data_IF_758752043949
#
_entry.id   IF_758752043949
#
_cell.length_a   1.000
_cell.length_b   1.000
_cell.length_c   1.000
_cell.angle_alpha   90.00
_cell.angle_beta   90.00
_cell.angle_gamma   90.00
#
_symmetry.space_group_name_H-M   'P 1'
#
loop_
_entity.id
_entity.type
_entity.pdbx_description
1 polymer ?
#
# COMPACT_ATOMS: atom_id res chain seq x y z
N UNK A 1 -0.72 13.85 5.33
CA UNK A 1 0.45 14.04 4.34
C UNK A 1 1.21 13.42 3.61
N UNK A 2 1.82 12.14 3.84
CA UNK A 2 2.40 11.48 2.97
C UNK A 2 1.79 10.68 2.07
N UNK A 3 0.99 10.15 2.25
CA UNK A 3 -0.23 9.01 1.52
C UNK A 3 -0.75 10.18 0.38
N UNK A 4 -0.77 11.47 0.33
CA UNK A 4 -1.39 12.49 -0.16
C UNK A 4 -0.24 13.07 -1.55
N UNK A 5 1.12 13.21 -0.51
CA UNK A 5 1.98 13.67 -1.21
C UNK A 5 2.39 11.95 -2.33
N UNK A 6 2.45 10.83 -2.19
CA UNK A 6 3.01 9.77 -2.66
C UNK A 6 1.53 9.24 -3.93
N UNK A 7 0.65 9.67 -3.62
CA UNK A 7 -0.51 9.80 -4.87
C UNK A 7 -0.34 10.75 -5.88
N UNK A 8 0.13 11.61 -5.41
CA UNK A 8 0.53 13.17 -6.19
C UNK A 8 1.83 12.66 -7.03
N UNK A 9 3.02 12.27 -6.65
CA UNK A 9 3.86 11.63 -6.98
C UNK A 9 3.72 10.56 -8.04
N UNK A 10 3.04 9.44 -7.74
CA UNK A 10 2.46 8.99 -8.95
C UNK A 10 1.55 9.41 -10.01
N UNK A 11 1.09 10.16 -9.82
CA UNK A 11 0.18 11.29 -11.38
C UNK A 11 1.31 11.65 -12.21
N UNK A 12 2.84 12.14 -11.78
CA UNK A 12 3.88 12.81 -12.44
C UNK A 12 4.61 10.98 -13.12
N UNK A 13 4.34 9.89 -12.87
CA UNK A 13 5.30 8.91 -13.10
C UNK A 13 4.04 7.97 -14.31
N UNK A 14 2.76 8.27 -13.85
CA UNK A 14 2.20 7.69 -14.55
C UNK A 14 1.93 8.35 -16.33
N UNK A 15 2.67 9.14 -16.08
CA UNK A 15 3.42 9.74 -18.09
C UNK A 15 3.46 8.15 -18.28
N UNK A 16 3.00 7.85 -19.79
CA UNK A 16 3.66 7.03 -20.14
C UNK A 16 4.93 6.97 -20.91
N UNK A 17 6.20 5.79 -20.46
CA UNK A 17 7.37 6.69 -21.20
C UNK A 17 7.42 6.01 -22.66
N UNK A 18 6.92 4.73 -23.16
CA UNK A 18 6.65 4.16 -24.07
C UNK A 18 5.95 4.91 -25.61
N UNK A 19 6.13 6.15 -24.94
CA UNK A 19 5.18 7.22 -26.09
C UNK A 19 6.30 8.04 -26.78
N UNK A 20 7.61 8.24 -25.56
CA UNK A 20 8.32 8.85 -26.59
C UNK A 20 9.62 8.04 -27.47
N UNK A 21 10.52 8.87 -28.21
CA UNK A 21 11.18 7.86 -29.21
C UNK A 21 12.10 8.72 -29.37
N UNK A 22 14.21 8.56 -28.66
CA UNK A 22 14.69 9.18 -29.10
C UNK A 22 15.54 8.53 -30.24
N UNK A 23 15.75 8.97 -31.90
CA UNK A 23 16.35 8.29 -32.65
C UNK A 23 17.80 8.33 -31.95
N UNK A 24 18.22 7.10 -32.17
CA UNK A 24 19.86 6.78 -32.13
C UNK A 24 20.62 6.19 -33.47
N UNK A 25 22.02 6.25 -33.48
CA UNK A 25 22.50 5.48 -34.29
C UNK A 25 22.73 5.78 -35.59
N UNK A 26 22.67 7.43 -35.80
CA UNK A 26 22.43 8.04 -37.10
C UNK A 26 20.75 7.09 -37.76
N UNK A 27 19.79 7.41 -36.92
CA UNK A 27 18.23 6.76 -37.39
C UNK A 27 18.39 5.47 -37.91
N UNK A 28 19.17 4.79 -37.48
CA UNK A 28 19.56 2.65 -37.68
C UNK A 28 18.46 2.47 -36.41
N UNK A 29 18.34 2.89 -35.34
CA UNK A 29 17.66 3.01 -34.10
C UNK A 29 16.60 4.16 -34.25
N UNK A 30 15.26 4.35 -35.02
CA UNK A 30 14.70 5.02 -35.43
C UNK A 30 12.98 5.36 -34.58
N UNK A 31 12.95 3.79 -33.89
CA UNK A 31 12.18 3.92 -32.90
C UNK A 31 11.99 3.05 -31.94
N UNK A 32 12.54 3.62 -30.21
CA UNK A 32 12.50 2.61 -29.61
C UNK A 32 11.99 2.85 -28.27
N UNK A 33 11.58 1.80 -27.69
CA UNK A 33 10.46 1.73 -26.47
C UNK A 33 10.42 2.40 -25.64
N UNK A 34 11.22 2.47 -24.96
CA UNK A 34 11.55 3.31 -23.54
C UNK A 34 11.07 2.56 -22.42
N UNK A 35 11.16 0.78 -22.76
CA UNK A 35 10.60 0.30 -21.88
C UNK A 35 11.45 0.25 -20.55
N UNK A 36 12.67 0.15 -20.37
CA UNK A 36 13.51 0.36 -19.21
C UNK A 36 12.89 1.12 -18.03
N UNK A 37 12.62 2.62 -18.94
CA UNK A 37 12.15 3.67 -18.29
C UNK A 37 10.72 3.25 -17.60
N UNK A 38 9.45 2.46 -18.49
CA UNK A 38 8.37 2.35 -18.26
C UNK A 38 7.99 1.29 -17.23
N UNK A 39 9.19 0.29 -16.98
CA UNK A 39 9.35 -0.60 -16.00
C UNK A 39 10.10 -0.02 -14.39
N UNK A 40 10.59 0.91 -14.74
CA UNK A 40 11.00 1.71 -13.19
C UNK A 40 10.00 3.02 -12.93
N UNK A 41 9.49 3.45 -13.79
CA UNK A 41 8.04 3.75 -13.17
C UNK A 41 7.17 3.20 -12.47
N UNK A 42 6.74 2.18 -13.05
CA UNK A 42 5.64 1.08 -12.17
C UNK A 42 6.11 0.26 -11.28
N UNK A 43 7.59 -0.04 -11.20
CA UNK A 43 7.90 -0.02 -9.56
C UNK A 43 7.68 1.00 -8.73
N UNK A 44 8.18 2.31 -9.38
CA UNK A 44 8.05 3.41 -8.08
C UNK A 44 6.71 3.50 -7.76
N UNK A 45 6.01 3.52 -8.85
CA UNK A 45 4.36 3.41 -8.36
C UNK A 45 3.91 2.29 -7.80
N UNK A 46 4.28 1.29 -7.87
CA UNK A 46 3.90 0.15 -6.46
C UNK A 46 4.43 0.48 -5.28
N UNK A 47 5.63 0.46 -4.95
CA UNK A 47 6.38 1.25 -4.10
C UNK A 47 5.31 2.33 -3.09
N UNK A 48 5.02 3.44 -4.20
CA UNK A 48 4.60 3.96 -3.08
C UNK A 48 3.11 3.80 -2.75
N UNK A 49 2.42 3.05 -3.56
CA UNK A 49 0.96 2.21 -3.33
C UNK A 49 1.02 1.42 -1.91
N UNK A 50 2.37 0.70 -1.57
CA UNK A 50 2.17 -0.11 -0.51
C UNK A 50 2.44 0.64 0.61
N UNK A 51 3.16 1.98 0.24
CA UNK A 51 2.83 2.81 1.48
C UNK A 51 1.92 3.49 2.09
N UNK A 52 0.99 3.77 0.75
CA UNK A 52 0.26 4.59 1.02
C UNK A 52 -0.82 3.24 1.64
N UNK A 53 -1.17 2.04 1.18
CA UNK A 53 -2.09 0.99 2.11
C UNK A 53 -1.48 0.96 3.06
N UNK A 54 -0.50 1.13 3.61
CA UNK A 54 0.15 0.41 5.11
C UNK A 54 -0.59 1.79 6.03
N UNK A 55 -0.31 3.16 5.33
CA UNK A 55 -1.21 4.38 5.99
C UNK A 55 -2.15 4.19 6.35
N UNK A 56 -3.22 3.71 5.15
CA UNK A 56 -4.23 3.32 5.10
C UNK A 56 -4.73 2.00 6.27
N UNK A 57 -4.03 0.81 6.59
CA UNK A 57 -4.62 0.29 7.22
C UNK A 57 -4.15 0.79 8.70
N UNK A 58 -3.10 1.48 8.83
CA UNK A 58 -2.64 1.62 10.50
C UNK A 58 -3.98 2.97 11.03
N UNK A 59 -4.98 3.86 9.77
CA UNK A 59 -5.67 4.95 10.00
C UNK A 59 -7.02 3.87 10.26
N UNK A 60 -7.52 2.67 9.56
CA UNK A 60 -8.49 2.34 9.38
C UNK A 60 -8.38 1.24 10.79
N UNK A 61 -7.13 0.47 11.53
CA UNK A 61 -6.51 -0.19 12.90
C UNK A 61 -7.41 0.52 13.94
N UNK A 62 -7.30 2.20 14.11
CA UNK A 62 -6.85 3.16 14.85
C UNK A 62 -8.51 3.58 15.00
N UNK A 63 -9.48 4.07 13.88
CA UNK A 63 -11.17 4.40 13.64
C UNK A 63 -11.61 3.19 13.99
N UNK A 64 -11.14 1.53 14.01
CA UNK A 64 -12.21 0.58 14.77
C UNK A 64 -11.76 0.29 16.51
N UNK A 65 -11.00 1.32 16.77
CA UNK A 65 -10.52 1.63 18.24
C UNK A 65 -11.10 2.41 18.71
N UNK A 66 -11.50 3.52 18.21
CA UNK A 66 -12.54 4.78 18.57
C UNK A 66 -12.91 4.04 18.65
N UNK A 67 -14.05 3.80 17.17
CA UNK A 67 -15.40 3.40 17.38
C UNK A 67 -15.92 2.23 18.54
N UNK A 68 -15.39 1.27 18.87
CA UNK A 68 -15.34 0.49 19.85
C UNK A 68 -16.02 1.18 21.34
N UNK A 69 -14.85 2.02 21.17
CA UNK A 69 -14.68 3.09 22.50
C UNK A 69 -16.40 4.04 22.90
N UNK A 70 -16.53 4.54 21.89
CA UNK A 70 -17.26 5.50 21.34
C UNK A 70 -18.86 5.05 21.39
N UNK A 71 -19.18 3.74 21.07
CA UNK A 71 -20.20 2.95 20.85
C UNK A 71 -20.14 2.15 22.17
N UNK A 72 -19.48 1.96 23.20
CA UNK A 72 -19.58 1.56 24.72
C UNK A 72 -19.65 -0.43 24.22
N UNK A 73 -19.84 -0.87 23.43
CA UNK A 73 -19.52 -2.25 22.76
C UNK A 73 -18.89 -2.90 21.29
N UNK A 74 -18.46 -3.91 21.88
CA UNK A 74 -18.18 -5.08 20.98
C UNK A 74 -18.41 -4.33 19.23
N UNK A 75 -17.43 -3.92 18.45
CA UNK A 75 -18.08 -3.63 17.48
C UNK A 75 -17.45 -5.10 16.18
N UNK A 76 -18.48 -5.68 15.70
CA UNK A 76 -18.20 -7.30 15.00
C UNK A 76 -17.71 -6.55 13.46
N UNK A 77 -16.55 -6.83 13.27
CA UNK A 77 -15.78 -6.57 12.13
C UNK A 77 -16.46 -8.30 11.47
N UNK A 78 -15.87 -7.83 10.00
CA UNK A 78 -16.24 -8.82 8.89
C UNK A 78 -15.45 -10.00 9.04
N UNK A 79 -14.98 -11.16 8.18
CA UNK A 79 -13.90 -12.24 8.54
C UNK A 79 -12.69 -11.58 7.86
N UNK A 80 -12.44 -11.52 6.87
CA UNK A 80 -11.45 -10.51 6.56
C UNK A 80 -10.75 -9.48 7.10
N UNK A 81 -11.73 -8.76 7.78
CA UNK A 81 -11.14 -7.48 8.58
C UNK A 81 -11.06 -7.59 10.15
N UNK A 82 -11.41 -8.90 10.53
CA UNK A 82 -11.04 -9.18 11.70
C UNK A 82 -9.56 -10.06 11.84
N UNK A 83 -9.24 -10.52 10.79
CA UNK A 83 -8.00 -11.28 10.75
C UNK A 83 -6.88 -9.80 10.43
N UNK A 84 -7.51 -9.17 9.63
CA UNK A 84 -6.54 -7.46 9.47
C UNK A 84 -6.30 -6.82 10.16
N UNK A 85 -7.35 -6.55 10.84
CA UNK A 85 -7.59 -6.34 12.26
C UNK A 85 -6.41 -6.80 13.34
N UNK A 86 -6.68 -7.92 13.66
CA UNK A 86 -5.80 -8.79 14.46
C UNK A 86 -4.45 -8.67 13.96
N UNK A 87 -3.54 -8.91 12.82
CA UNK A 87 -2.60 -9.16 12.21
C UNK A 87 -1.39 -7.69 13.03
N UNK A 88 -2.55 -6.55 12.70
CA UNK A 88 -2.39 -4.90 12.61
C UNK A 88 -2.10 -5.15 14.51
N UNK A 89 -2.72 -5.14 15.47
CA UNK A 89 -2.34 -5.62 17.09
C UNK A 89 -1.67 -6.11 17.64
N UNK A 90 -1.29 -7.26 16.76
CA UNK A 90 0.18 -8.12 16.72
C UNK A 90 1.31 -7.18 17.36
N UNK A 91 1.28 -6.48 16.41
CA UNK A 91 2.75 -5.11 16.35
C UNK A 91 2.44 -4.11 16.77
N UNK A 92 1.32 -3.49 16.20
CA UNK A 92 1.28 -1.91 16.50
C UNK A 92 -0.08 -1.63 17.25
N UNK A 93 0.13 -1.61 19.00
CA UNK A 93 -0.63 -1.13 19.71
C UNK A 93 -1.81 -0.13 19.70
N UNK A 94 -2.67 -0.01 20.20
CA UNK A 94 -3.61 0.95 20.28
C UNK A 94 -3.16 2.09 20.49
N UNK A 95 -2.88 3.32 20.04
CA UNK A 95 -2.50 4.58 20.69
C UNK A 95 -3.52 5.77 21.35
N UNK A 96 -2.73 5.71 22.47
CA UNK A 96 -4.01 7.00 22.76
C UNK A 96 -3.31 8.49 23.17
N UNK A 97 -2.22 8.71 22.41
CA UNK A 97 -0.87 10.09 22.76
C UNK A 97 -0.59 9.48 21.43
N UNK A 98 0.04 10.82 20.92
CA UNK A 98 0.94 12.01 19.47
C UNK A 98 2.43 10.93 19.82
N UNK A 99 2.42 10.09 18.52
CA UNK A 99 4.11 9.15 19.21
C UNK A 99 4.35 9.20 17.38
N UNK A 100 6.02 8.89 17.57
CA UNK A 100 6.25 8.49 16.14
C UNK A 100 5.56 7.37 15.34
N UNK A 101 5.01 7.55 14.43
CA UNK A 101 4.57 6.35 13.62
C UNK A 101 5.72 5.60 12.56
N UNK A 102 6.60 6.04 12.64
CA UNK A 102 7.96 5.64 11.61
C UNK A 102 7.57 4.04 11.62
N UNK A 103 7.98 3.29 12.98
CA UNK A 103 8.45 1.82 13.08
C UNK A 103 6.89 1.46 12.55
N UNK A 104 5.69 1.67 13.08
CA UNK A 104 4.73 1.08 12.37
C UNK A 104 4.14 1.08 11.01
N UNK A 105 4.75 2.30 10.76
CA UNK A 105 4.91 2.29 9.16
C UNK A 105 5.78 1.18 8.09
N UNK A 106 7.06 1.35 8.75
CA UNK A 106 7.53 0.57 7.98
C UNK A 106 7.35 -0.90 8.83
N UNK A 107 6.54 -1.56 9.92
CA UNK A 107 6.37 -3.15 9.90
C UNK A 107 4.77 -3.00 9.00
N UNK A 108 3.99 -2.11 8.79
CA UNK A 108 2.60 -2.26 7.66
C UNK A 108 3.02 -2.43 6.62
N UNK A 109 4.40 -2.02 5.77
CA UNK A 109 5.06 -1.95 4.82
C UNK A 109 5.17 -2.77 4.32
N UNK A 110 6.40 -3.97 5.53
CA UNK A 110 6.49 -5.00 5.36
C UNK A 110 5.03 -5.95 5.44
N UNK A 111 4.05 -5.80 5.94
CA UNK A 111 2.84 -6.67 6.19
C UNK A 111 2.51 -7.12 4.47
N UNK A 112 2.42 -5.84 4.06
CA UNK A 112 1.58 -5.47 2.69
C UNK A 112 3.02 -5.94 1.91
N UNK A 113 3.89 -5.58 1.36
CA UNK A 113 4.99 -6.19 0.73
C UNK A 113 5.25 -7.31 0.57
N UNK A 114 5.52 -8.15 1.65
CA UNK A 114 5.33 -9.29 1.77
C UNK A 114 4.33 -10.39 1.58
N UNK A 115 3.09 -9.65 1.29
CA UNK A 115 2.22 -10.47 0.58
C UNK A 115 1.31 -11.10 1.94
N UNK A 116 1.81 -11.33 3.29
CA UNK A 116 1.26 -11.47 4.44
C UNK A 116 -0.25 -11.43 4.65
N UNK A 117 -0.49 -9.98 4.52
CA UNK A 117 -1.81 -9.72 4.93
C UNK A 117 -2.57 -10.21 3.91
N UNK A 118 -2.68 -10.61 2.48
CA UNK A 118 -3.26 -11.26 1.53
C UNK A 118 -3.77 -12.56 1.54
N UNK A 119 -2.51 -13.28 1.71
CA UNK A 119 -2.48 -14.98 2.40
C UNK A 119 -3.74 -15.12 3.61
N UNK A 120 -3.19 -14.58 4.78
CA UNK A 120 -4.31 -14.43 5.94
C UNK A 120 -5.74 -14.06 5.85
N UNK A 121 -5.79 -13.13 5.20
CA UNK A 121 -7.61 -12.71 5.04
C UNK A 121 -7.88 -13.91 4.08
N UNK A 122 -7.42 -13.72 2.93
CA UNK A 122 -7.61 -14.91 1.91
C UNK A 122 -8.15 -16.47 2.32
N UNK A 123 -7.10 -16.72 3.09
CA UNK A 123 -7.35 -17.84 3.97
C UNK A 123 -9.13 -17.68 5.12
N UNK A 124 -8.62 -16.59 5.91
CA UNK A 124 -10.27 -16.49 6.29
C UNK A 124 -10.92 -16.12 5.60
N UNK A 125 -11.52 -15.69 4.31
CA UNK A 125 -12.28 -15.97 3.73
C UNK A 125 -13.25 -16.72 2.88
N UNK A 126 -11.89 -17.24 2.75
CA UNK A 126 -12.30 -18.75 1.62
C UNK A 126 -12.03 -18.62 -0.03
N UNK A 127 -11.58 -17.77 -0.38
CA UNK A 127 -10.95 -17.25 -1.63
C UNK A 127 -10.14 -18.48 -2.70
N UNK A 128 -10.18 -18.88 -3.60
CA UNK A 128 -9.30 -19.48 -3.95
C UNK A 128 -8.58 -18.71 -4.84
N UNK A 129 -7.05 -19.49 -4.57
CA UNK A 129 -5.86 -18.04 -5.00
C UNK A 129 -6.29 -18.26 -6.83
N UNK A 130 -6.55 -17.37 -7.70
CA UNK A 130 -6.62 -16.90 -9.04
C UNK A 130 -5.18 -16.49 -9.09
#
# INVERSE_FOLDING_TARGET
YTAAALVSENKSLAHPASVDSIPTSANQEDHVSMGPIAARHARAIIRNTQLVLALELLTAGQAIDLRRQAAGRPLRLGRGSTVAYALLRESVPYRTRDESFTAAIAWADELISSGRLVREVAAAIGESRG
#
